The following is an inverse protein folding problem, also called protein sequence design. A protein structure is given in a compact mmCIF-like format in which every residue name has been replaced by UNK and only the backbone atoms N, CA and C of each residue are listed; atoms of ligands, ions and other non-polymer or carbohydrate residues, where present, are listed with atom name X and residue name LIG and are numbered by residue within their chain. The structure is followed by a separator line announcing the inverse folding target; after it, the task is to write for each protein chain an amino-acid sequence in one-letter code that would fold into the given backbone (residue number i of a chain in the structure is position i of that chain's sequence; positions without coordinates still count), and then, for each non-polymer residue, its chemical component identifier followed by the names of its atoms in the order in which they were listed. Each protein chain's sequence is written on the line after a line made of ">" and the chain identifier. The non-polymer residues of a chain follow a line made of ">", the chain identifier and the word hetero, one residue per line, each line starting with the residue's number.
data_IF_933614226151
#
_entry.id   IF_933614226151
#
_cell.length_a   1.000
_cell.length_b   1.000
_cell.length_c   1.000
_cell.angle_alpha   90.00
_cell.angle_beta   90.00
_cell.angle_gamma   90.00
#
_symmetry.space_group_name_H-M   'P 1'
#
loop_
_entity.id
_entity.type
_entity.pdbx_description
1 polymer ?
#
# COMPACT_ATOMS: atom_id res chain seq x y z
N UNK A 1 -4.53 -14.43 -10.17
CA UNK A 1 -3.41 -13.86 -9.28
C UNK A 1 -3.04 -12.96 -10.18
N UNK A 2 -2.68 -11.59 -10.09
CA UNK A 2 -1.78 -10.41 -10.30
C UNK A 2 -0.60 -10.37 -10.21
N UNK A 3 0.33 -10.68 -10.42
CA UNK A 3 1.78 -11.10 -9.86
C UNK A 3 2.46 -10.28 -10.15
N UNK A 4 1.89 -9.07 -10.74
CA UNK A 4 2.49 -7.37 -11.86
C UNK A 4 2.55 -6.46 -10.60
N UNK A 5 1.53 -6.33 -9.89
CA UNK A 5 1.28 -5.18 -9.35
C UNK A 5 1.86 -4.79 -8.39
N UNK A 6 2.32 -5.90 -7.38
CA UNK A 6 3.22 -5.83 -6.30
C UNK A 6 4.71 -4.88 -6.58
N UNK A 7 5.23 -5.59 -7.79
CA UNK A 7 6.34 -4.88 -8.58
C UNK A 7 6.45 -3.35 -8.98
N UNK A 8 5.51 -3.12 -9.33
CA UNK A 8 5.24 -2.06 -10.25
C UNK A 8 5.03 -1.02 -9.11
N UNK A 9 4.61 -0.97 -8.12
CA UNK A 9 4.18 -0.32 -6.88
C UNK A 9 5.47 -0.19 -6.13
N UNK A 10 6.73 -1.14 -5.61
CA UNK A 10 7.63 -1.33 -5.20
C UNK A 10 8.73 0.21 -5.94
N UNK A 11 8.55 -0.33 -7.28
CA UNK A 11 9.14 0.19 -8.05
C UNK A 11 9.00 1.75 -7.95
N UNK A 12 7.43 1.95 -7.99
CA UNK A 12 7.25 3.51 -8.10
C UNK A 12 7.73 4.08 -6.79
N UNK A 13 7.17 3.45 -5.97
CA UNK A 13 8.06 4.06 -4.49
C UNK A 13 8.93 4.73 -4.58
N UNK A 14 9.82 3.34 -4.45
CA UNK A 14 11.40 4.01 -4.81
C UNK A 14 11.94 5.02 -5.95
N UNK A 15 11.34 4.82 -7.05
CA UNK A 15 11.64 5.09 -8.28
C UNK A 15 11.47 7.01 -7.93
N UNK A 16 9.80 7.22 -7.98
CA UNK A 16 9.21 8.84 -7.17
C UNK A 16 10.00 9.10 -6.27
N UNK A 17 10.16 8.24 -5.09
CA UNK A 17 11.03 8.99 -4.02
C UNK A 17 12.24 9.35 -4.63
N UNK A 18 13.01 8.99 -4.87
CA UNK A 18 14.50 9.63 -5.31
C UNK A 18 14.48 10.55 -6.20
N UNK A 19 13.08 10.78 -6.87
CA UNK A 19 12.82 11.84 -8.36
C UNK A 19 12.57 12.91 -7.47
N UNK A 20 12.53 13.02 -5.83
CA UNK A 20 11.95 14.16 -5.28
C UNK A 20 10.49 14.13 -5.66
N UNK A 21 9.61 13.42 -6.09
CA UNK A 21 7.97 13.43 -6.86
C UNK A 21 7.24 13.81 -5.15
N UNK A 22 7.56 13.08 -4.50
CA UNK A 22 7.00 13.26 -2.88
C UNK A 22 7.42 13.41 -1.77
N UNK A 23 7.52 14.25 -0.76
CA UNK A 23 7.86 14.08 0.41
C UNK A 23 7.08 13.03 1.67
N UNK A 24 6.06 12.79 1.36
CA UNK A 24 5.60 11.32 1.91
C UNK A 24 4.99 10.57 1.16
N UNK A 25 5.51 8.91 0.72
CA UNK A 25 4.40 8.02 0.51
C UNK A 25 3.56 7.40 1.31
N UNK A 26 2.50 6.76 1.08
CA UNK A 26 2.01 6.14 1.76
C UNK A 26 1.54 5.05 1.14
N UNK A 27 1.77 3.90 1.63
CA UNK A 27 1.33 2.47 0.99
C UNK A 27 0.56 1.90 1.70
N UNK A 28 -0.94 1.49 1.48
CA UNK A 28 -2.17 1.05 1.49
C UNK A 28 -1.49 -0.36 1.55
N UNK A 29 -0.98 -1.21 2.01
CA UNK A 29 -0.65 -2.64 2.21
C UNK A 29 -0.75 -3.25 3.43
N UNK A 30 -0.73 -4.91 3.21
CA UNK A 30 -0.08 -5.58 4.28
C UNK A 30 0.95 -6.61 3.94
N UNK A 31 1.30 -6.06 2.62
CA UNK A 31 2.34 -7.41 1.50
C UNK A 31 3.65 -7.11 2.26
N UNK A 32 4.04 -8.72 2.93
CA UNK A 32 5.37 -8.05 3.22
C UNK A 32 6.65 -8.21 1.88
N UNK A 33 6.54 -8.42 1.01
CA UNK A 33 6.90 -8.51 -0.29
C UNK A 33 7.41 -6.88 -0.79
N UNK A 34 6.56 -5.96 -0.22
CA UNK A 34 6.48 -4.66 -0.15
C UNK A 34 7.93 -3.79 0.47
N UNK A 35 8.41 -4.56 1.87
CA UNK A 35 9.45 -4.41 2.80
C UNK A 35 10.39 -3.93 2.42
N UNK A 36 11.47 -4.49 1.35
CA UNK A 36 12.52 -3.74 0.75
C UNK A 36 12.33 -2.48 0.19
N UNK A 37 11.40 -2.43 -0.95
CA UNK A 37 11.29 -1.05 -1.43
C UNK A 37 10.75 -0.20 -0.19
N UNK A 38 10.34 0.10 0.67
CA UNK A 38 10.00 0.73 1.73
C UNK A 38 11.36 1.00 2.91
N UNK A 39 12.06 -0.04 2.95
CA UNK A 39 13.35 -0.22 3.27
C UNK A 39 14.31 0.84 2.54
N UNK A 40 14.47 0.70 1.13
CA UNK A 40 15.24 1.07 0.49
C UNK A 40 14.89 2.69 0.49
N UNK A 41 13.65 3.33 0.61
CA UNK A 41 13.34 4.52 0.81
C UNK A 41 13.78 5.38 2.30
N UNK A 42 14.02 4.82 3.05
CA UNK A 42 14.39 4.74 4.60
C UNK A 42 15.60 4.93 4.80
N UNK A 43 16.29 3.88 3.98
CA UNK A 43 17.80 4.30 4.13
C UNK A 43 18.67 5.01 3.06
N UNK A 44 18.11 5.77 1.78
CA UNK A 44 18.24 6.39 0.63
C UNK A 44 18.18 7.52 1.54
N UNK A 45 17.40 8.02 1.73
CA UNK A 45 16.34 8.90 2.62
C UNK A 45 16.30 10.06 1.49
N UNK A 46 15.42 9.40 0.43
CA UNK A 46 14.60 9.80 -0.33
C UNK A 46 13.27 10.39 -0.41
N UNK A 47 12.66 9.83 1.03
CA UNK A 47 11.56 10.42 1.20
C UNK A 47 10.77 9.91 2.02
N UNK A 48 10.00 10.29 3.44
CA UNK A 48 9.72 9.64 4.39
C UNK A 48 8.17 8.96 3.85
N UNK A 49 8.29 7.41 4.85
CA UNK A 49 7.00 6.28 4.28
C UNK A 49 6.39 6.05 4.95
N UNK A 50 5.10 5.43 4.96
CA UNK A 50 4.32 5.50 5.57
C UNK A 50 3.46 4.17 5.36
N UNK A 51 3.11 3.54 6.16
CA UNK A 51 2.16 1.98 5.55
C UNK A 51 0.44 2.41 6.29
N UNK A 52 -0.14 1.87 5.33
CA UNK A 52 -2.02 1.82 5.96
C UNK A 52 -2.31 0.24 5.67
N UNK A 53 -2.80 -0.07 7.00
CA UNK A 53 -3.43 -1.14 7.00
C UNK A 53 -4.94 -1.13 7.74
N UNK A 54 -5.77 -2.69 7.41
CA UNK A 54 -6.66 -2.72 8.50
C UNK A 54 -6.35 -3.70 10.09
N UNK A 55 -7.02 -2.74 10.57
CA UNK A 55 -6.88 -3.20 12.01
C UNK A 55 -6.90 -5.32 12.30
N UNK A 56 -6.17 -5.35 12.90
CA UNK A 56 -6.11 -7.22 12.40
C UNK A 56 -4.98 -8.03 11.88
N UNK A 57 -4.79 -7.13 10.64
CA UNK A 57 -3.57 -7.51 9.83
C UNK A 57 -2.68 -7.63 10.87
N UNK A 58 -1.64 -8.74 10.34
CA UNK A 58 0.29 -8.92 10.97
C UNK A 58 0.46 -7.31 10.72
N UNK A 59 1.11 -6.87 11.69
CA UNK A 59 1.81 -5.46 11.48
C UNK A 59 3.26 -5.96 10.64
N UNK A 60 3.48 -5.05 9.56
CA UNK A 60 4.87 -5.07 8.65
C UNK A 60 5.94 -5.30 9.62
N UNK A 61 7.22 -6.13 9.68
CA UNK A 61 8.34 -5.75 10.01
C UNK A 61 9.36 -5.74 9.46
N UNK A 62 10.48 -4.99 9.54
CA UNK A 62 11.81 -4.52 8.54
C UNK A 62 12.60 -6.14 8.78
N UNK A 63 13.31 -6.25 8.25
CA UNK A 63 14.40 -7.13 8.93
C UNK A 63 15.44 -6.31 9.99
N UNK A 64 15.01 -7.16 11.67
CA UNK A 64 15.79 -6.50 12.10
C UNK A 64 14.69 -5.95 13.17
N UNK A 65 13.63 -6.23 12.73
CA UNK A 65 12.33 -5.63 14.20
C UNK A 65 11.59 -4.48 14.32
N UNK A 66 12.11 -3.52 13.70
CA UNK A 66 11.71 -2.18 13.71
C UNK A 66 10.55 -2.50 12.74
N UNK A 67 9.37 -1.47 12.84
CA UNK A 67 8.00 -1.37 12.14
C UNK A 67 8.05 -0.06 11.30
N UNK A 68 7.95 -0.06 9.70
CA UNK A 68 7.55 1.01 9.41
C UNK A 68 5.87 1.86 10.15
N UNK A 69 6.23 3.18 10.25
CA UNK A 69 5.02 4.01 10.25
C UNK A 69 3.32 3.08 9.99
N UNK A 70 2.11 2.89 10.91
CA UNK A 70 1.46 2.26 10.43
C UNK A 70 0.27 3.18 11.01
N UNK A 71 -0.57 3.27 9.73
CA UNK A 71 -2.13 4.02 10.37
C UNK A 71 -2.69 2.91 9.95
N UNK A 72 -3.23 2.59 11.22
CA UNK A 72 -4.56 1.49 11.15
C UNK A 72 -5.91 1.47 10.76
N UNK A 73 -6.51 1.30 9.68
CA UNK A 73 -7.92 1.77 9.36
C UNK A 73 -8.60 0.29 9.85
N UNK A 74 -10.14 1.40 10.35
CA UNK A 74 -11.00 -0.20 10.73
C UNK A 74 -11.97 0.17 10.12
N UNK A 75 -13.26 -0.67 10.66
CA UNK A 75 -14.49 -0.11 10.13
C UNK A 75 -15.37 0.51 9.75
N UNK A 76 -15.21 1.78 10.42
CA UNK A 76 -15.42 3.17 10.38
C UNK A 76 -14.82 3.75 9.40
N UNK A 77 -13.72 3.74 9.41
CA UNK A 77 -12.73 4.14 8.24
C UNK A 77 -13.31 3.59 6.87
N UNK A 78 -13.54 2.35 6.17
CA UNK A 78 -14.55 1.49 5.40
C UNK A 78 -15.83 2.60 5.20
N UNK A 79 -16.21 2.01 6.25
CA UNK A 79 -17.99 2.87 5.94
C UNK A 79 -17.71 4.08 5.25
N UNK A 80 -16.97 5.17 5.83
CA UNK A 80 -16.71 6.88 4.81
C UNK A 80 -16.94 6.46 3.58
N UNK A 81 -15.67 5.62 3.19
CA UNK A 81 -15.16 5.63 1.63
C UNK A 81 -15.77 4.49 0.80
N UNK A 82 -16.87 3.64 1.23
CA UNK A 82 -17.12 2.77 0.87
C UNK A 82 -18.17 2.71 0.16
N UNK A 83 -17.63 2.07 -1.29
CA UNK A 83 -18.50 2.30 -3.10
C UNK A 83 -19.66 1.36 -2.17
N UNK A 84 -20.70 1.83 -2.87
CA UNK A 84 -22.17 1.12 -3.25
C UNK A 84 -22.19 0.70 -4.31
N UNK A 85 -21.79 0.75 -5.36
CA UNK A 85 -21.98 0.18 -6.59
C UNK A 85 -21.62 -1.33 -6.54
N UNK A 86 -22.73 -1.47 -7.34
CA UNK A 86 -22.35 -3.40 -8.10
C UNK A 86 -21.89 -3.48 -9.34
N UNK A 87 -20.49 -3.41 -9.09
CA UNK A 87 -19.86 -4.00 -10.01
C UNK A 87 -20.29 -5.44 -11.16
N UNK A 88 -20.83 -6.46 -10.12
CA UNK A 88 -21.18 -7.68 -10.61
C UNK A 88 -22.30 -7.24 -11.87
N UNK A 89 -23.16 -6.13 -11.79
CA UNK A 89 -24.69 -6.17 -12.71
C UNK A 89 -24.37 -5.54 -13.97
N UNK A 90 -23.16 -6.23 -14.58
CA UNK A 90 -23.38 -6.46 -16.10
C UNK A 90 -24.02 -7.15 -16.90
N UNK A 91 -25.27 -6.38 -17.07
CA UNK A 91 -26.55 -7.07 -17.87
C UNK A 91 -26.25 -8.61 -18.83
N UNK A 92 -26.50 -9.51 -18.78
CA UNK A 92 -26.88 -10.41 -19.83
C UNK A 92 -28.19 -9.91 -20.76
N UNK A 93 -27.01 -9.46 -21.65
CA UNK A 93 -27.91 -8.50 -23.06
C UNK A 93 -27.89 -9.87 -24.21
N UNK A 94 -29.43 -10.10 -24.49
CA UNK A 94 -29.92 -11.04 -25.61
C UNK A 94 -28.40 -11.66 -26.65
N UNK A 95 -29.03 -13.07 -26.67
CA UNK A 95 -29.49 -13.78 -28.12
C UNK A 95 -29.82 -15.28 -27.52
#
# INVERSE_FOLDING_TARGET
>A
MEKGVDVAIAVDVVRLGMEGAYDVGVVFSGDTDLLPALEAVIELKCAHVEVAAWRGSNPLRFPGGSAPWCQWLGKSDYATVRDLADYGSRSRGTQ
#
